data_IF_964682191506
#
_entry.id   IF_964682191506
#
_cell.length_a   1.000
_cell.length_b   1.000
_cell.length_c   1.000
_cell.angle_alpha   90.00
_cell.angle_beta   90.00
_cell.angle_gamma   90.00
#
_symmetry.space_group_name_H-M   'P 1'
#
loop_
_entity.id
_entity.type
_entity.pdbx_description
1 polymer ?
#
# COMPACT_ATOMS: atom_id res chain seq x y z
N UNK A 1 -7.51 -35.65 11.18
CA UNK A 1 -7.42 -34.43 11.44
C UNK A 1 -6.07 -33.71 11.12
N UNK A 2 -4.77 -34.23 11.08
CA UNK A 2 -3.50 -33.97 10.77
C UNK A 2 -3.25 -33.73 9.44
N UNK A 3 -3.91 -34.23 8.41
CA UNK A 3 -3.47 -34.27 7.01
C UNK A 3 -4.89 -32.68 6.37
N UNK A 4 -5.73 -32.63 7.02
CA UNK A 4 -6.27 -31.29 7.20
C UNK A 4 -5.92 -29.93 7.81
N UNK A 5 -5.26 -29.99 9.02
CA UNK A 5 -4.78 -29.31 9.29
C UNK A 5 -3.66 -28.55 8.35
N UNK A 6 -2.09 -29.41 7.70
CA UNK A 6 -1.13 -29.23 7.02
C UNK A 6 -1.81 -28.11 5.97
N UNK A 7 -2.97 -29.05 4.95
CA UNK A 7 -3.57 -28.67 3.96
C UNK A 7 -4.22 -26.93 3.93
N UNK A 8 -4.18 -26.86 5.31
CA UNK A 8 -4.76 -25.22 5.60
C UNK A 8 -3.77 -24.68 5.96
N UNK A 9 -2.66 -24.91 6.47
CA UNK A 9 -1.55 -24.19 6.53
C UNK A 9 -0.64 -23.78 5.27
N UNK A 10 -0.60 -25.29 4.51
CA UNK A 10 -0.25 -24.41 3.32
C UNK A 10 -0.94 -23.91 2.13
N UNK A 11 -2.32 -24.05 2.54
CA UNK A 11 -3.15 -23.21 1.79
C UNK A 11 -3.04 -21.16 2.03
N UNK A 12 -2.78 -21.20 3.39
CA UNK A 12 -2.84 -19.50 4.16
C UNK A 12 -0.88 -19.57 3.26
N UNK A 13 -0.42 -20.41 3.52
CA UNK A 13 1.34 -19.82 3.23
C UNK A 13 0.43 -19.56 1.72
N UNK A 14 0.58 -20.26 0.86
CA UNK A 14 0.18 -19.57 -0.65
C UNK A 14 -0.45 -18.50 -1.01
N UNK A 15 -1.46 -18.34 -0.43
CA UNK A 15 -1.83 -17.00 -0.23
C UNK A 15 -1.08 -15.81 0.26
N UNK A 16 -0.30 -15.95 1.27
CA UNK A 16 0.26 -15.06 1.51
C UNK A 16 1.44 -14.67 0.86
N UNK A 17 2.15 -15.58 -0.01
CA UNK A 17 3.18 -16.38 -0.85
C UNK A 17 2.27 -15.03 -1.93
N UNK A 18 1.23 -14.67 -2.43
CA UNK A 18 0.58 -14.12 -4.10
C UNK A 18 0.13 -12.99 -3.51
N UNK A 19 -0.08 -12.68 -2.05
CA UNK A 19 -0.16 -11.24 -1.61
C UNK A 19 1.33 -10.81 -2.05
N UNK A 20 2.28 -11.26 -1.21
CA UNK A 20 3.64 -10.80 -1.47
C UNK A 20 3.93 -10.46 -2.75
N UNK A 21 3.98 -11.23 -3.57
CA UNK A 21 4.16 -11.15 -5.21
C UNK A 21 3.17 -9.90 -5.83
N UNK A 22 1.78 -9.79 -5.59
CA UNK A 22 1.07 -8.70 -6.07
C UNK A 22 1.50 -7.19 -5.57
N UNK A 23 2.21 -7.23 -4.14
CA UNK A 23 2.33 -6.03 -3.98
C UNK A 23 3.93 -5.98 -4.08
N UNK A 24 4.93 -6.75 -4.67
CA UNK A 24 6.05 -6.38 -5.01
C UNK A 24 5.59 -6.03 -6.48
N UNK A 25 4.86 -6.81 -7.10
CA UNK A 25 4.25 -6.10 -8.60
C UNK A 25 3.70 -4.58 -8.39
N UNK A 26 2.93 -4.51 -7.63
CA UNK A 26 2.19 -3.33 -7.46
C UNK A 26 3.70 -2.24 -7.46
N UNK A 27 4.51 -2.00 -6.28
CA UNK A 27 5.42 -1.47 -6.15
C UNK A 27 6.59 -0.97 -7.33
N UNK A 28 6.74 -2.01 -8.09
CA UNK A 28 7.36 -2.03 -9.35
C UNK A 28 7.01 -1.30 -10.74
N UNK A 29 5.86 -1.56 -10.79
CA UNK A 29 4.90 -0.75 -11.41
C UNK A 29 4.78 0.61 -11.19
N UNK A 30 4.56 1.18 -10.06
CA UNK A 30 4.81 2.44 -9.28
C UNK A 30 5.88 3.06 -9.82
N UNK A 31 6.77 2.43 -9.63
CA UNK A 31 8.70 2.49 -9.28
C UNK A 31 8.65 3.13 -11.37
N UNK A 32 8.21 2.48 -12.20
CA UNK A 32 8.37 2.27 -13.50
C UNK A 32 7.24 3.51 -13.80
N UNK A 33 6.12 3.30 -13.57
CA UNK A 33 5.02 4.83 -14.02
C UNK A 33 5.74 6.07 -13.46
N UNK A 34 6.12 6.43 -12.76
CA UNK A 34 7.07 7.01 -12.23
C UNK A 34 8.07 8.03 -12.47
N UNK A 35 9.08 7.15 -13.48
CA UNK A 35 9.57 7.65 -14.32
C UNK A 35 9.31 8.35 -15.53
N UNK A 36 8.56 7.99 -16.35
CA UNK A 36 7.83 8.26 -17.23
C UNK A 36 7.06 9.37 -17.35
N UNK A 37 5.89 9.41 -16.20
CA UNK A 37 5.03 10.45 -16.00
C UNK A 37 5.23 11.60 -14.97
N UNK A 38 6.05 11.75 -14.34
CA UNK A 38 6.61 12.42 -13.03
C UNK A 38 5.90 12.45 -11.90
N UNK A 39 5.05 11.15 -11.75
CA UNK A 39 4.30 10.95 -10.94
C UNK A 39 4.21 9.26 -10.54
N UNK A 40 4.15 8.73 -9.07
CA UNK A 40 3.70 7.70 -9.88
C UNK A 40 2.05 7.31 -10.08
N UNK A 41 1.60 6.15 -10.92
CA UNK A 41 0.62 6.33 -10.67
C UNK A 41 0.19 4.71 -11.27
N UNK A 42 -0.98 4.52 -11.42
CA UNK A 42 -1.38 2.67 -11.93
C UNK A 42 -2.52 3.22 -12.78
N UNK A 43 -2.62 2.77 -14.00
CA UNK A 43 -3.53 2.53 -15.10
C UNK A 43 -4.04 4.55 -15.36
N UNK A 44 -3.30 4.96 -15.36
CA UNK A 44 -3.31 6.59 -15.58
C UNK A 44 -3.90 7.79 -14.05
N UNK A 45 -3.99 6.76 -13.09
CA UNK A 45 -4.36 6.85 -11.80
C UNK A 45 -3.24 7.53 -10.92
N UNK A 46 -3.13 8.60 -10.32
CA UNK A 46 -1.81 9.17 -9.54
C UNK A 46 -2.43 8.97 -7.95
N UNK A 47 -2.43 8.15 -7.07
CA UNK A 47 -2.62 8.75 -5.89
C UNK A 47 -1.44 9.46 -5.12
N UNK A 48 -2.41 10.62 -4.48
CA UNK A 48 -0.82 11.35 -3.93
C UNK A 48 -1.61 11.87 -2.46
N UNK A 49 -0.60 12.05 -1.28
CA UNK A 49 -1.08 12.26 -0.17
C UNK A 49 -0.33 13.91 -0.21
N UNK A 50 -2.06 14.21 0.25
CA UNK A 50 -1.71 15.77 0.64
C UNK A 50 -0.79 16.16 1.73
N UNK A 51 0.24 16.92 2.15
CA UNK A 51 1.14 17.32 2.94
C UNK A 51 1.43 18.87 3.15
N UNK A 52 0.78 19.40 2.64
CA UNK A 52 0.24 20.91 3.27
C UNK A 52 -0.87 21.25 3.29
N UNK A 53 -0.99 22.45 3.83
CA UNK A 53 -2.20 23.31 4.29
C UNK A 53 -2.87 24.50 2.68
N UNK A 54 -2.22 24.35 1.80
CA UNK A 54 -2.46 25.50 0.82
C UNK A 54 -4.10 25.02 0.24
N UNK A 55 -4.53 23.99 0.18
CA UNK A 55 -5.70 23.44 -0.37
C UNK A 55 -6.87 23.09 0.54
N UNK A 56 -6.69 23.57 1.85
CA UNK A 56 -7.82 23.49 3.08
C UNK A 56 -8.57 24.12 2.48
N UNK A 57 -10.02 24.18 3.07
CA UNK A 57 -10.86 24.22 2.26
C UNK A 57 -11.40 23.53 1.72
N UNK A 58 -11.27 23.15 0.29
CA UNK A 58 -11.15 21.83 -0.39
C UNK A 58 -10.99 20.29 -0.33
N UNK A 59 -9.64 20.24 0.03
CA UNK A 59 -8.32 19.19 0.33
C UNK A 59 -7.74 19.53 1.46
N UNK A 60 -7.92 18.55 2.66
CA UNK A 60 -7.36 18.51 3.84
C UNK A 60 -5.75 17.92 3.78
N UNK A 61 -5.22 18.40 5.11
CA UNK A 61 -3.85 18.32 5.16
C UNK A 61 -4.00 16.71 5.63
N UNK A 62 -3.58 15.50 4.71
CA UNK A 62 -3.08 14.48 5.52
C UNK A 62 -4.61 13.68 4.29
N UNK A 63 -5.37 13.57 3.49
CA UNK A 63 -5.85 13.05 2.85
C UNK A 63 -5.40 12.63 1.80
N UNK A 64 -5.65 11.56 0.80
CA UNK A 64 -5.21 11.18 -0.24
C UNK A 64 -6.14 11.42 -1.57
N UNK A 65 -5.32 11.99 -2.55
CA UNK A 65 -5.96 12.35 -3.57
C UNK A 65 -6.06 11.84 -4.74
N UNK A 66 -7.33 11.36 -5.78
CA UNK A 66 -7.01 10.85 -6.80
C UNK A 66 -6.77 11.72 -7.90
N UNK A 67 -5.53 11.96 -8.74
CA UNK A 67 -5.18 12.52 -10.07
C UNK A 67 -5.22 11.83 -10.97
N UNK A 68 -5.93 12.07 -12.22
CA UNK A 68 -5.71 11.78 -13.88
C UNK A 68 -3.88 12.29 -14.34
N UNK A 69 -3.90 11.37 -14.53
CA UNK A 69 -2.31 11.87 -15.23
C UNK A 69 -2.46 12.21 -16.33
N UNK A 70 -2.10 13.57 -16.73
CA UNK A 70 -2.41 14.23 -18.13
C UNK A 70 -1.05 14.98 -18.67
N UNK A 71 -0.19 14.47 -18.72
CA UNK A 71 1.46 14.52 -19.36
C UNK A 71 1.32 15.04 -20.83
N UNK A 72 0.92 15.27 -21.10
CA UNK A 72 0.28 15.55 -22.82
C UNK A 72 0.38 17.04 -23.01
N UNK A 73 1.23 17.51 -23.62
CA UNK A 73 1.88 18.97 -23.72
C UNK A 73 0.23 19.86 -24.59
N UNK A 74 -0.26 18.94 -25.01
CA UNK A 74 -1.74 19.27 -26.19
C UNK A 74 -3.06 19.77 -24.88
N UNK A 75 -2.85 18.77 -23.49
CA UNK A 75 -4.24 19.00 -23.12
C UNK A 75 -4.86 20.31 -22.67
N UNK A 76 -5.58 20.75 -22.61
CA UNK A 76 -6.29 21.95 -22.45
C UNK A 76 -7.19 21.50 -20.55
N UNK A 77 -6.68 22.56 -20.13
CA UNK A 77 -6.89 22.62 -18.52
C UNK A 77 -8.06 24.06 -18.25
N UNK A 78 -9.32 24.53 -17.71
CA UNK A 78 -9.80 24.86 -17.61
C UNK A 78 -9.86 26.07 -16.46
N UNK A 79 -10.18 27.27 -16.33
CA UNK A 79 -10.44 27.82 -15.22
C UNK A 79 -10.85 26.64 -14.08
N UNK A 80 -10.63 27.03 -12.62
CA UNK A 80 -10.93 25.95 -11.70
C UNK A 80 -10.99 24.78 -11.31
N UNK A 81 -10.34 24.06 -12.68
CA UNK A 81 -9.07 22.93 -12.49
C UNK A 81 -8.35 22.86 -11.31
N UNK A 82 -8.20 21.81 -10.60
CA UNK A 82 -7.33 21.49 -9.31
C UNK A 82 -6.14 20.94 -10.25
N UNK A 83 -5.17 21.12 -10.35
CA UNK A 83 -3.92 20.39 -11.11
C UNK A 83 -2.19 20.49 -10.13
N UNK A 84 -1.95 19.50 -10.49
CA UNK A 84 -0.65 18.93 -10.14
C UNK A 84 0.69 19.11 -11.11
N UNK A 85 1.93 19.89 -10.23
CA UNK A 85 2.85 20.11 -10.72
C UNK A 85 4.33 20.36 -10.43
N UNK A 86 5.40 20.11 -10.97
CA UNK A 86 6.66 20.31 -9.93
C UNK A 86 6.71 21.63 -9.83
N UNK A 87 7.53 21.87 -7.98
CA UNK A 87 8.20 23.42 -7.63
C UNK A 87 9.77 22.36 -7.19
N UNK A 88 10.13 23.58 -7.07
CA UNK A 88 11.39 23.87 -6.25
C UNK A 88 11.62 24.10 -4.68
N UNK A 89 11.95 23.25 -3.53
CA UNK A 89 11.47 23.93 -2.76
C UNK A 89 12.93 23.60 -2.14
N UNK A 90 13.90 24.76 -1.70
CA UNK A 90 14.84 24.02 -0.67
C UNK A 90 16.02 22.96 -1.33
N UNK A 91 16.09 23.86 -3.13
CA UNK A 91 16.73 22.74 -3.90
C UNK A 91 16.39 21.15 -4.19
N UNK A 92 15.01 20.81 -4.23
CA UNK A 92 14.25 19.24 -4.03
C UNK A 92 13.07 19.95 -4.68
N UNK A 93 13.05 18.59 -5.81
CA UNK A 93 11.85 18.76 -6.47
C UNK A 93 10.29 18.10 -5.88
N UNK A 94 9.62 18.60 -5.54
CA UNK A 94 8.17 18.28 -4.96
C UNK A 94 7.27 18.75 -5.34
N UNK A 95 6.00 17.85 -5.33
CA UNK A 95 4.61 18.55 -5.87
C UNK A 95 4.32 18.84 -5.29
N UNK A 96 3.31 20.23 -6.38
CA UNK A 96 2.43 20.88 -5.22
C UNK A 96 1.05 21.06 -6.44
N UNK A 97 -0.09 21.11 -5.66
CA UNK A 97 -1.50 20.62 -6.04
C UNK A 97 -2.15 22.03 -5.87
N UNK A 98 -2.38 23.12 -6.80
CA UNK A 98 -3.01 24.20 -6.60
C UNK A 98 -4.39 24.49 -7.46
N UNK A 99 -5.41 25.27 -7.40
CA UNK A 99 -6.55 25.22 -8.99
C UNK A 99 -6.02 26.33 -9.57
N UNK A 100 -6.27 26.17 -10.80
CA UNK A 100 -6.17 27.51 -11.80
C UNK A 100 -7.29 28.63 -11.37
N UNK A 101 -6.99 29.80 -11.34
CA UNK A 101 -7.42 30.41 -10.93
C UNK A 101 -7.45 32.02 -12.48
N UNK A 102 -6.88 31.89 -13.25
CA UNK A 102 -6.81 32.59 -14.82
C UNK A 102 -5.65 31.79 -15.60
N UNK A 103 -6.51 31.68 -16.95
CA UNK A 103 -5.74 31.18 -18.25
C UNK A 103 -5.47 32.31 -19.14
N UNK A 104 -3.94 32.34 -19.29
CA UNK A 104 -3.60 32.96 -20.59
C UNK A 104 -3.20 32.82 -21.46
N UNK A 105 -3.92 33.30 -22.76
CA UNK A 105 -3.41 32.80 -24.12
C UNK A 105 -2.64 34.04 -24.69
N UNK A 106 -1.78 33.49 -25.18
CA UNK A 106 -0.33 34.07 -25.50
C UNK A 106 0.72 33.61 -26.76
N UNK A 107 -0.04 33.93 -27.95
CA UNK A 107 0.74 33.40 -29.53
C UNK A 107 -0.06 31.90 -29.75
N UNK A 108 0.80 30.83 -29.34
CA UNK A 108 0.68 29.93 -29.45
C UNK A 108 0.81 28.70 -27.93
N UNK A 109 1.01 29.20 -26.74
CA UNK A 109 1.25 28.63 -25.70
C UNK A 109 0.05 29.39 -25.01
N UNK A 110 -0.31 28.09 -24.00
CA UNK A 110 -1.33 28.72 -22.96
C UNK A 110 -0.92 28.48 -21.49
N UNK A 111 -0.78 29.86 -20.68
CA UNK A 111 -0.33 29.08 -19.23
C UNK A 111 -1.56 29.35 -18.33
N UNK A 112 -1.53 28.89 -16.95
CA UNK A 112 -2.30 28.61 -16.32
C UNK A 112 -1.64 29.34 -14.94
N UNK A 113 -1.82 29.77 -14.02
CA UNK A 113 -2.03 31.34 -12.96
C UNK A 113 -2.85 30.03 -12.20
N UNK A 114 -1.94 29.58 -11.05
CA UNK A 114 -2.61 28.48 -10.10
C UNK A 114 -2.88 29.86 -8.83
N UNK A 115 -3.36 29.57 -7.31
CA UNK A 115 -3.75 29.55 -6.63
C UNK A 115 -3.89 28.09 -5.51
N UNK A 116 -3.72 28.21 -4.49
CA UNK A 116 -4.28 27.16 -3.23
C UNK A 116 -5.44 28.09 -2.78
N UNK A 117 -6.52 27.44 -2.49
CA UNK A 117 -7.75 27.81 -1.91
C UNK A 117 -7.62 28.04 -0.20
N UNK A 118 -6.78 27.47 0.13
CA UNK A 118 -6.99 28.32 1.58
C UNK A 118 -5.74 29.54 1.44
N UNK A 119 -6.82 31.19 1.45
CA UNK A 119 -5.89 32.06 1.38
C UNK A 119 -5.40 32.73 3.10
N UNK A 120 -5.14 32.23 3.76
CA UNK A 120 -4.48 32.69 5.04
C UNK A 120 -3.03 32.42 4.73
N UNK A 121 -2.94 30.89 3.88
CA UNK A 121 -1.32 30.48 3.48
C UNK A 121 -1.79 31.19 1.64
N UNK A 122 -2.14 31.58 1.06
CA UNK A 122 -1.93 31.63 -0.39
C UNK A 122 -2.79 33.21 -0.70
N UNK A 123 -2.66 33.99 0.08
CA UNK A 123 -3.40 35.23 -0.17
C UNK A 123 -3.46 35.84 -1.53
N UNK A 124 -2.27 35.50 -2.28
CA UNK A 124 -2.22 35.63 -3.54
C UNK A 124 -2.02 34.37 -4.46
N UNK A 125 -2.47 34.41 -5.96
CA UNK A 125 -1.85 33.77 -7.23
C UNK A 125 -0.39 33.34 -7.01
N UNK A 126 -0.24 32.31 -7.46
CA UNK A 126 1.57 31.76 -7.99
C UNK A 126 1.89 32.76 -8.76
N UNK A 127 3.56 33.24 -8.89
CA UNK A 127 4.18 34.10 -9.20
C UNK A 127 4.55 33.32 -10.31
N UNK A 128 4.90 31.55 -10.99
CA UNK A 128 5.33 31.05 -12.06
C UNK A 128 4.11 30.54 -12.32
N UNK A 129 3.94 30.43 -13.81
CA UNK A 129 3.08 30.56 -14.77
C UNK A 129 3.16 29.11 -14.91
N UNK A 130 2.14 28.56 -15.15
CA UNK A 130 2.23 26.84 -15.35
C UNK A 130 1.67 26.86 -17.24
N UNK A 131 2.36 25.88 -17.77
CA UNK A 131 1.82 24.80 -18.59
C UNK A 131 1.27 23.58 -19.07
N UNK A 132 0.71 23.46 -20.27
CA UNK A 132 0.30 21.45 -19.89
C UNK A 132 1.26 20.70 -19.82
N UNK A 133 2.71 21.40 -20.29
CA UNK A 133 4.17 20.78 -20.03
C UNK A 133 4.17 20.49 -18.61
N UNK A 134 4.64 21.19 -18.16
CA UNK A 134 4.64 21.33 -16.59
C UNK A 134 3.55 20.81 -15.61
N UNK A 135 2.37 20.65 -16.17
CA UNK A 135 1.52 20.03 -15.63
C UNK A 135 1.27 18.43 -15.33
N UNK A 136 1.30 17.40 -14.49
CA UNK A 136 1.81 15.91 -14.76
C UNK A 136 0.54 15.54 -14.08
N UNK A 137 -0.31 16.22 -13.32
CA UNK A 137 -2.03 15.73 -13.21
C UNK A 137 -2.90 16.36 -12.52
N UNK A 138 -4.63 16.01 -13.11
CA UNK A 138 -4.97 16.48 -12.63
C UNK A 138 -6.11 16.11 -11.90
N UNK A 139 -6.82 16.58 -10.56
CA UNK A 139 -7.42 15.91 -9.85
C UNK A 139 -8.95 15.60 -10.23
N UNK A 140 -9.25 14.73 -9.91
CA UNK A 140 -10.37 13.82 -10.11
C UNK A 140 -11.58 13.85 -9.76
N UNK A 141 -11.24 15.34 -8.29
CA UNK A 141 -12.40 15.38 -7.48
C UNK A 141 -12.72 14.54 -6.21
N UNK A 142 -12.01 13.23 -6.21
CA UNK A 142 -11.51 12.15 -5.12
C UNK A 142 -10.74 11.89 -4.15
N UNK A 143 -11.68 12.61 -2.98
CA UNK A 143 -10.67 11.99 -2.33
C UNK A 143 -10.82 11.32 -1.03
N UNK A 144 -9.61 10.82 -0.05
CA UNK A 144 -9.83 9.98 0.60
C UNK A 144 -9.33 9.98 2.03
N UNK A 145 -10.11 10.54 2.93
CA UNK A 145 -9.55 11.38 4.45
C UNK A 145 -8.88 10.58 5.00
N UNK A 146 -7.67 11.07 5.59
CA UNK A 146 -6.93 10.00 6.68
C UNK A 146 -5.67 9.60 6.17
N UNK A 147 -5.89 9.17 4.56
CA UNK A 147 -5.14 7.96 4.48
C UNK A 147 -4.08 8.56 4.01
N UNK A 148 -3.71 9.99 3.66
CA UNK A 148 -2.24 10.17 3.46
C UNK A 148 -1.55 10.37 4.75
N UNK A 149 -2.44 10.73 5.68
CA UNK A 149 -1.80 10.77 7.20
C UNK A 149 -1.16 9.27 7.71
N UNK A 150 -1.82 8.34 7.71
CA UNK A 150 -1.60 6.46 7.65
C UNK A 150 -0.15 6.37 7.03
N UNK A 151 -0.19 6.68 5.25
CA UNK A 151 0.67 6.54 4.66
C UNK A 151 1.82 7.16 4.94
N UNK A 152 2.14 8.35 5.74
CA UNK A 152 3.14 9.38 5.85
C UNK A 152 3.82 8.42 7.57
N UNK A 153 2.57 7.97 8.39
CA UNK A 153 3.12 7.43 9.34
C UNK A 153 3.81 5.67 9.45
N UNK A 154 3.18 4.77 8.17
CA UNK A 154 4.05 4.29 8.22
C UNK A 154 5.03 4.53 7.29
N UNK A 155 5.84 5.17 6.44
CA UNK A 155 7.05 5.37 6.11
C UNK A 155 7.87 5.88 7.72
N UNK A 156 7.49 6.23 8.79
CA UNK A 156 8.57 6.43 10.06
C UNK A 156 8.17 5.22 10.43
N UNK A 157 10.23 5.34 11.13
CA UNK A 157 10.83 3.69 11.64
C UNK A 157 9.54 3.45 13.01
N UNK A 158 8.95 4.23 13.35
CA UNK A 158 8.04 3.19 14.16
C UNK A 158 6.81 3.29 13.70
N UNK A 159 6.57 3.56 12.59
CA UNK A 159 5.04 3.29 11.73
C UNK A 159 5.23 2.30 11.43
N UNK A 160 6.96 1.93 10.30
CA UNK A 160 6.97 0.87 9.88
C UNK A 160 7.41 -1.05 11.17
N UNK A 161 7.73 -0.31 12.18
CA UNK A 161 7.71 -1.34 13.08
C UNK A 161 6.61 -1.79 13.50
N UNK A 162 5.20 -0.65 13.81
CA UNK A 162 4.36 -2.03 14.57
C UNK A 162 3.59 -1.97 13.70
N UNK A 163 3.18 -1.55 11.97
CA UNK A 163 2.50 -1.80 10.69
C UNK A 163 3.26 -2.97 9.82
N UNK A 164 4.04 -2.74 9.84
CA UNK A 164 4.84 -4.08 9.05
C UNK A 164 5.94 -5.35 10.25
N UNK A 165 6.75 -4.64 11.22
CA UNK A 165 7.36 -5.92 10.96
C UNK A 165 6.89 -6.58 12.54
N UNK A 166 5.94 -5.70 13.65
CA UNK A 166 5.87 -6.45 14.61
C UNK A 166 4.65 -7.62 14.63
N UNK A 167 3.44 -7.28 13.30
CA UNK A 167 2.90 -8.00 12.76
C UNK A 167 3.12 -9.40 12.04
N UNK A 168 4.46 -8.74 11.59
CA UNK A 168 5.17 -10.44 10.96
C UNK A 168 5.92 -10.99 12.01
N UNK A 169 6.45 -10.66 12.96
CA UNK A 169 6.98 -10.70 14.26
C UNK A 169 5.85 -12.20 15.00
N UNK A 170 4.94 -11.58 15.40
CA UNK A 170 3.92 -12.19 15.76
C UNK A 170 2.89 -13.77 14.98
N UNK A 171 3.20 -13.33 13.50
CA UNK A 171 2.29 -14.39 12.73
C UNK A 171 3.99 -15.35 12.86
N UNK A 172 4.56 -15.20 12.83
CA UNK A 172 6.04 -16.47 12.94
C UNK A 172 5.57 -16.88 14.44
N UNK A 173 5.77 -16.05 15.33
CA UNK A 173 5.24 -16.58 16.54
C UNK A 173 4.63 -17.39 16.99
N UNK A 174 3.43 -17.47 16.19
CA UNK A 174 1.90 -18.39 16.01
C UNK A 174 2.09 -19.56 15.27
N UNK A 175 3.18 -19.38 14.50
CA UNK A 175 3.50 -20.54 13.42
C UNK A 175 3.45 -21.51 14.33
N UNK A 176 5.08 -21.08 14.95
CA UNK A 176 5.64 -22.13 15.71
C UNK A 176 5.15 -22.75 16.52
N UNK A 177 4.28 -21.82 17.81
CA UNK A 177 3.62 -22.31 18.00
C UNK A 177 2.45 -23.90 17.98
N UNK A 178 1.90 -22.88 16.77
CA UNK A 178 0.89 -24.08 16.48
C UNK A 178 1.67 -25.41 15.64
N UNK A 179 2.97 -25.16 15.08
CA UNK A 179 3.46 -26.21 14.48
C UNK A 179 4.12 -27.31 15.74
N UNK A 180 4.71 -26.58 17.07
CA UNK A 180 4.86 -27.42 18.25
C UNK A 180 3.88 -27.79 18.63
N UNK A 181 2.75 -27.61 18.70
CA UNK A 181 1.45 -27.97 19.18
C UNK A 181 0.98 -29.41 18.19
N UNK A 182 1.02 -29.68 17.21
CA UNK A 182 0.47 -30.19 16.10
C UNK A 182 1.47 -31.63 16.49
N UNK A 183 3.12 -30.93 16.44
CA UNK A 183 4.13 -32.30 16.54
C UNK A 183 4.04 -32.97 17.95
N UNK A 184 3.82 -32.45 19.08
CA UNK A 184 3.21 -32.83 20.32
C UNK A 184 2.04 -33.88 20.44
N UNK A 185 0.85 -33.56 19.92
CA UNK A 185 -0.03 -34.46 19.51
C UNK A 185 0.22 -35.27 18.77
N UNK A 186 1.17 -35.02 18.23
CA UNK A 186 1.32 -35.92 17.02
C UNK A 186 1.86 -37.52 17.45
N UNK A 187 3.01 -36.51 18.55
CA UNK A 187 4.22 -37.64 19.22
C UNK A 187 3.17 -38.39 20.27
N UNK A 188 2.29 -37.74 20.56
CA UNK A 188 1.17 -38.58 21.89
C UNK A 188 0.30 -39.64 20.98
N UNK A 189 0.12 -39.16 19.72
CA UNK A 189 -1.07 -40.36 19.37
C UNK A 189 0.26 -41.51 18.70
N UNK A 190 1.39 -41.13 17.92
CA UNK A 190 2.11 -42.34 17.94
C UNK A 190 2.47 -43.06 19.18
N UNK A 191 2.82 -42.75 20.31
CA UNK A 191 2.54 -43.45 21.93
C UNK A 191 1.76 -43.97 21.85
N UNK A 192 0.60 -43.70 22.01
CA UNK A 192 -0.59 -44.25 22.21
C UNK A 192 -0.94 -45.47 21.64
N UNK A 193 -0.48 -45.19 19.69
CA UNK A 193 -0.93 -46.87 19.25
C UNK A 193 0.49 -47.47 18.96
N UNK A 194 1.75 -47.03 19.43
CA UNK A 194 2.90 -48.32 20.28
C UNK A 194 2.08 -48.81 20.90
N UNK A 195 1.61 -48.46 21.87
CA UNK A 195 1.38 -48.67 23.19
C UNK A 195 0.47 -49.99 23.34
N UNK A 196 -0.89 -49.68 22.43
CA UNK A 196 -1.62 -50.50 22.10
C UNK A 196 -1.41 -51.87 21.41
N UNK A 197 -0.13 -51.74 20.14
CA UNK A 197 -0.14 -52.70 19.71
C UNK A 197 1.00 -53.71 20.59
N UNK A 198 1.75 -53.18 21.43
CA UNK A 198 2.52 -53.82 22.97
C UNK A 198 1.45 -54.53 23.50
N UNK A 199 0.53 -53.99 23.76
CA UNK A 199 -0.48 -54.83 24.93
C UNK A 199 -1.07 -56.18 24.02
N UNK A 200 -1.33 -55.90 22.99
CA UNK A 200 -2.14 -56.85 22.08
C UNK A 200 -1.19 -57.69 21.72
N UNK A 201 0.34 -57.16 21.50
CA UNK A 201 1.33 -58.87 21.20
C UNK A 201 1.50 -59.40 22.57
N UNK A 202 1.74 -59.12 23.41
CA UNK A 202 1.97 -59.40 25.03
C UNK A 202 0.72 -60.47 25.24
N UNK A 203 -0.88 -60.28 24.83
CA UNK A 203 -2.02 -60.66 25.20
C UNK A 203 -1.69 -61.86 24.31
N UNK A 204 -1.59 -61.98 23.17
CA UNK A 204 -1.58 -63.14 21.75
C UNK A 204 -0.63 -63.95 22.15
N UNK A 205 0.82 -63.47 22.78
CA UNK A 205 1.75 -64.74 23.66
C UNK A 205 1.36 -65.41 25.00
N UNK A 206 0.66 -64.70 25.29
CA UNK A 206 -0.19 -64.96 26.72
C UNK A 206 -0.59 -66.38 26.24
N UNK A 207 -1.81 -65.91 25.63
CA UNK A 207 -2.68 -67.27 25.10
C UNK A 207 -2.09 -68.47 24.19
N UNK A 208 -1.03 -67.70 23.82
CA UNK A 208 -0.50 -69.22 22.98
C UNK A 208 0.68 -69.75 24.28
N UNK A 209 0.75 -69.19 24.66
CA UNK A 209 1.70 -70.54 26.20
C UNK A 209 0.34 -71.04 26.94
N UNK A 210 -0.40 -70.88 27.17
CA UNK A 210 -1.58 -71.17 27.44
C UNK A 210 -2.21 -72.61 26.89
N UNK A 211 -1.95 -72.47 25.79
CA UNK A 211 -2.40 -73.78 25.00
C UNK A 211 -1.50 -75.12 24.41
N UNK A 212 -0.13 -74.71 25.01
CA UNK A 212 1.16 -75.44 24.67
C UNK A 212 1.43 -76.24 25.72
#
# INVERSE_FOLDING_TARGET
>A
MKKVVKRIINIIIDIIVILILAVSILIVTLSLTSKSSGVPNVFGVAPLSVLSSSMEDTINTGDMILCEVTNDPSYEYEKGDIVTFPITVNGESVLNTHRIVEVVKDDNITYYRTQGDNKKTNPEPDKDLQTSSTIVAKYTGTRIGGVGNFLSFIRTQLGFFLCVLLPMCLFESFFLIVGKQVENNTNRFINKENNHRKQNAEEKSKLSSDKA
#
